data_IF_580065409195
#
_entry.id   IF_580065409195
#
_cell.length_a   1.000
_cell.length_b   1.000
_cell.length_c   1.000
_cell.angle_alpha   90.00
_cell.angle_beta   90.00
_cell.angle_gamma   90.00
#
_symmetry.space_group_name_H-M   'P 1'
#
loop_
_entity.id
_entity.type
_entity.pdbx_description
1 polymer ?
#
# COMPACT_ATOMS: atom_id res chain seq x y z
N UNK A 1 -18.67 15.25 0.45
CA UNK A 1 -18.97 14.40 2.03
C UNK A 1 -19.32 13.51 1.81
N UNK A 2 -18.66 12.49 2.48
CA UNK A 2 -19.54 10.61 3.04
C UNK A 2 -19.38 10.91 4.23
N UNK A 3 -21.01 9.85 4.78
CA UNK A 3 -21.22 10.01 6.05
C UNK A 3 -22.01 8.42 6.09
N UNK A 4 -21.57 7.44 7.27
CA UNK A 4 -22.07 6.23 7.23
C UNK A 4 -22.52 5.90 8.96
N UNK A 5 -23.87 6.11 9.19
CA UNK A 5 -24.82 5.58 10.20
C UNK A 5 -23.87 4.56 10.78
N UNK A 6 -23.82 4.67 12.22
CA UNK A 6 -23.93 5.48 12.81
C UNK A 6 -22.84 6.07 12.90
N UNK A 7 -22.45 7.37 13.52
CA UNK A 7 -21.40 8.40 13.50
C UNK A 7 -20.95 8.24 14.68
N UNK A 8 -19.68 7.54 15.11
CA UNK A 8 -19.00 7.31 16.49
C UNK A 8 -17.87 7.82 16.66
N UNK A 9 -17.38 8.37 16.01
CA UNK A 9 -16.19 9.44 16.01
C UNK A 9 -16.28 10.38 14.58
N UNK A 10 -15.50 11.44 14.96
CA UNK A 10 -15.21 12.42 13.54
C UNK A 10 -14.61 12.01 12.44
N UNK A 11 -14.35 10.82 12.04
CA UNK A 11 -13.92 9.87 11.00
C UNK A 11 -14.70 9.10 9.98
N UNK A 12 -15.57 8.96 10.68
CA UNK A 12 -17.19 8.83 10.04
C UNK A 12 -17.91 9.76 9.41
N UNK A 13 -17.32 10.39 9.30
CA UNK A 13 -17.56 11.82 8.25
C UNK A 13 -15.88 12.50 7.43
N UNK A 14 -16.30 11.85 6.19
CA UNK A 14 -14.98 12.36 5.28
C UNK A 14 -15.32 12.98 4.05
N UNK A 15 -14.31 14.33 3.78
CA UNK A 15 -14.55 14.54 2.37
C UNK A 15 -13.39 13.62 1.24
N UNK A 16 -14.05 13.79 0.06
CA UNK A 16 -13.44 13.13 -1.12
C UNK A 16 -13.80 14.33 -1.96
N UNK A 17 -12.55 13.69 -3.10
CA UNK A 17 -12.96 14.35 -4.35
C UNK A 17 -13.54 13.10 -5.24
N UNK A 18 -14.55 13.18 -5.66
CA UNK A 18 -15.24 12.43 -6.51
C UNK A 18 -14.45 12.55 -7.74
N UNK A 19 -14.45 10.98 -8.51
CA UNK A 19 -14.06 10.20 -9.81
C UNK A 19 -15.17 9.60 -9.95
N UNK A 20 -16.22 10.56 -11.93
CA UNK A 20 -17.07 9.66 -12.50
C UNK A 20 -16.67 8.34 -12.60
N UNK A 21 -17.74 7.24 -12.48
CA UNK A 21 -17.43 5.60 -12.54
C UNK A 21 -18.86 5.37 -13.01
N UNK A 22 -19.17 4.66 -13.68
CA UNK A 22 -20.13 3.79 -14.46
C UNK A 22 -20.75 2.85 -13.04
N UNK A 23 -22.21 2.37 -13.18
CA UNK A 23 -22.88 2.01 -11.85
C UNK A 23 -23.59 2.64 -11.00
N UNK A 24 -23.90 2.12 -10.49
CA UNK A 24 -25.06 2.74 -9.20
C UNK A 24 -24.33 2.55 -7.92
N UNK A 25 -23.52 2.22 -7.90
CA UNK A 25 -22.61 2.04 -6.38
C UNK A 25 -21.64 2.65 -5.97
N UNK A 26 -21.36 3.27 -5.36
CA UNK A 26 -20.13 4.29 -4.93
C UNK A 26 -19.16 3.28 -4.36
N UNK A 27 -17.72 3.55 -5.19
CA UNK A 27 -16.43 2.47 -4.66
C UNK A 27 -15.82 3.31 -3.49
N UNK A 28 -15.62 3.07 -3.29
CA UNK A 28 -15.26 3.45 -1.67
C UNK A 28 -13.81 3.23 -1.66
N UNK A 29 -12.81 3.76 -1.20
CA UNK A 29 -11.70 3.30 -1.05
C UNK A 29 -11.34 2.43 0.20
N UNK A 30 -10.43 1.15 -0.11
CA UNK A 30 -10.76 0.33 0.96
C UNK A 30 -10.24 0.54 2.34
N UNK A 31 -8.79 1.89 2.42
CA UNK A 31 -8.43 1.85 3.34
C UNK A 31 -9.13 3.03 4.81
N UNK A 32 -10.23 3.38 3.87
CA UNK A 32 -11.04 4.15 4.90
C UNK A 32 -12.39 3.23 5.32
N UNK A 33 -12.43 2.16 4.84
CA UNK A 33 -14.04 1.52 4.99
C UNK A 33 -13.49 1.18 6.91
N UNK A 34 -12.44 0.79 7.72
CA UNK A 34 -12.36 1.21 8.98
C UNK A 34 -12.87 1.86 9.57
N UNK A 35 -12.08 3.43 9.16
CA UNK A 35 -13.12 4.69 9.80
C UNK A 35 -14.70 4.77 9.77
N UNK A 36 -15.36 4.26 8.56
CA UNK A 36 -16.65 4.29 8.33
C UNK A 36 -17.39 3.28 9.13
N UNK A 37 -16.38 1.94 9.54
CA UNK A 37 -17.25 1.05 10.05
C UNK A 37 -17.91 0.29 9.00
N UNK A 38 -17.58 0.43 7.89
CA UNK A 38 -18.37 -0.04 6.65
C UNK A 38 -17.96 -1.25 5.66
N UNK A 39 -18.45 -2.10 5.16
CA UNK A 39 -18.13 -3.38 4.26
C UNK A 39 -18.79 -2.95 3.03
N UNK A 40 -18.82 -4.04 1.74
CA UNK A 40 -19.34 -3.90 0.77
C UNK A 40 -20.40 -5.11 0.83
N UNK A 41 -21.07 -5.19 1.80
CA UNK A 41 -22.08 -6.25 1.71
C UNK A 41 -23.42 -5.52 1.68
N UNK A 42 -23.32 -4.16 1.25
CA UNK A 42 -24.62 -3.77 1.03
C UNK A 42 -25.28 -2.43 1.71
N UNK A 43 -23.83 -1.94 3.07
CA UNK A 43 -23.71 -0.81 3.32
C UNK A 43 -24.65 0.26 2.43
N UNK A 44 -25.00 1.00 3.28
CA UNK A 44 -25.34 2.53 2.64
C UNK A 44 -24.92 3.92 3.56
N UNK A 45 -24.51 4.86 2.24
CA UNK A 45 -24.01 5.76 2.65
C UNK A 45 -24.62 7.25 2.75
N UNK A 46 -24.54 8.31 3.58
CA UNK A 46 -25.37 9.82 2.95
C UNK A 46 -24.01 10.40 2.53
N UNK A 47 -24.58 11.04 1.49
CA UNK A 47 -23.85 12.19 0.40
C UNK A 47 -24.48 13.33 0.77
N UNK A 48 -23.35 14.40 1.08
CA UNK A 48 -23.32 16.02 1.17
C UNK A 48 -22.46 16.78 0.00
N UNK A 49 -23.15 17.33 -0.15
CA UNK A 49 -22.29 18.46 -1.26
C UNK A 49 -22.13 20.29 -0.36
N UNK A 50 -20.98 20.41 -0.16
CA UNK A 50 -20.77 21.90 0.67
C UNK A 50 -20.72 22.72 -0.60
N UNK A 51 -22.27 23.47 -0.34
CA UNK A 51 -22.55 24.98 -1.08
C UNK A 51 -22.06 26.46 -1.03
N UNK A 52 -21.69 26.56 -0.01
CA UNK A 52 -20.55 27.66 0.41
C UNK A 52 -19.59 28.14 0.17
N UNK A 53 -18.64 29.25 -0.28
CA UNK A 53 -16.99 28.60 -0.02
C UNK A 53 -16.21 28.44 1.05
N UNK A 54 -16.94 28.83 2.32
CA UNK A 54 -16.57 28.61 3.82
C UNK A 54 -16.55 26.92 4.02
N UNK A 55 -18.00 26.49 3.95
CA UNK A 55 -17.89 25.10 3.54
C UNK A 55 -17.10 24.04 2.70
N UNK A 56 -17.08 24.81 1.51
CA UNK A 56 -16.15 23.81 0.73
C UNK A 56 -14.32 23.90 1.13
N UNK A 57 -13.55 24.91 2.11
CA UNK A 57 -12.59 25.39 2.59
C UNK A 57 -12.36 24.66 3.51
N UNK A 58 -13.60 24.32 4.60
CA UNK A 58 -13.50 23.57 5.68
C UNK A 58 -13.40 21.77 5.46
N UNK A 59 -13.89 21.55 4.30
CA UNK A 59 -14.43 20.46 3.96
C UNK A 59 -12.52 20.02 3.04
N UNK A 60 -11.64 20.64 2.42
CA UNK A 60 -10.68 21.05 2.16
C UNK A 60 -9.74 20.47 3.40
N UNK A 61 -9.53 21.64 4.14
CA UNK A 61 -8.50 21.61 4.87
C UNK A 61 -8.96 20.79 6.14
N UNK A 62 -9.97 20.58 6.76
CA UNK A 62 -10.44 19.68 7.66
C UNK A 62 -11.09 17.90 7.65
N UNK A 63 -11.89 17.75 6.52
CA UNK A 63 -12.63 16.97 6.42
C UNK A 63 -11.86 15.77 5.25
N UNK A 64 -11.18 16.14 4.32
CA UNK A 64 -10.30 16.19 3.51
C UNK A 64 -9.66 14.47 4.16
N UNK A 65 -9.91 13.19 2.75
CA UNK A 65 -9.41 12.18 3.87
C UNK A 65 -7.98 11.86 4.21
N UNK A 66 -7.31 12.23 3.22
CA UNK A 66 -5.63 12.17 3.25
C UNK A 66 -5.37 13.13 4.66
N UNK A 67 -5.99 14.12 4.89
CA UNK A 67 -5.52 14.75 6.40
C UNK A 67 -6.24 14.38 7.59
N UNK A 68 -6.55 13.27 7.55
CA UNK A 68 -7.12 12.25 8.82
C UNK A 68 -6.56 11.08 8.86
N UNK A 69 -5.22 10.90 8.87
CA UNK A 69 -4.56 10.18 8.75
C UNK A 69 -4.04 9.39 10.31
N UNK A 70 -4.85 10.00 11.30
CA UNK A 70 -4.64 9.88 12.91
C UNK A 70 -5.69 9.49 13.62
N UNK A 71 -5.34 8.50 14.32
CA UNK A 71 -6.79 8.28 15.51
C UNK A 71 -7.07 9.23 16.00
N UNK A 72 -7.71 9.83 16.58
CA UNK A 72 -8.08 10.98 17.72
C UNK A 72 -7.97 10.32 18.99
N UNK A 73 -8.10 8.96 19.54
CA UNK A 73 -8.03 8.74 20.49
C UNK A 73 -6.74 7.97 20.75
N UNK A 74 -5.58 7.73 19.83
CA UNK A 74 -4.22 7.20 20.15
C UNK A 74 -3.05 8.12 19.42
N UNK A 75 -3.50 8.68 18.77
CA UNK A 75 -2.95 9.12 17.46
C UNK A 75 -2.24 8.14 16.55
N UNK A 76 -2.77 6.77 16.98
CA UNK A 76 -2.10 5.88 15.88
C UNK A 76 -2.45 5.65 14.46
N UNK A 77 -2.25 5.23 13.24
CA UNK A 77 -2.45 4.89 12.13
C UNK A 77 -4.22 4.89 11.92
N UNK A 78 -5.20 5.66 11.20
CA UNK A 78 -6.44 4.81 10.97
C UNK A 78 -6.08 4.30 9.51
N UNK A 79 -5.53 4.64 8.45
CA UNK A 79 -5.28 4.22 7.00
C UNK A 79 -4.30 3.11 7.22
N UNK A 80 -4.29 1.57 7.57
CA UNK A 80 -3.66 0.32 7.63
C UNK A 80 -4.09 -0.30 6.54
N UNK A 81 -2.98 -1.16 6.10
CA UNK A 81 -3.76 -2.32 5.89
C UNK A 81 -4.92 -3.57 6.25
N UNK A 82 -5.80 -4.00 5.85
CA UNK A 82 -6.78 -4.50 5.81
C UNK A 82 -6.70 -6.41 5.68
N UNK A 83 -7.64 -7.04 6.29
CA UNK A 83 -7.39 -8.79 6.56
C UNK A 83 -6.75 -9.17 5.13
N UNK A 84 -7.14 -8.79 4.26
CA UNK A 84 -7.18 -9.71 2.73
C UNK A 84 -5.74 -8.76 2.16
N UNK A 85 -5.56 -7.51 2.38
CA UNK A 85 -4.28 -6.98 2.21
C UNK A 85 -3.00 -7.10 2.77
N UNK A 86 -3.22 -7.61 3.80
CA UNK A 86 -2.53 -8.78 4.93
C UNK A 86 -1.89 -9.72 4.21
N UNK A 87 -3.10 -10.58 3.65
CA UNK A 87 -3.16 -11.78 2.79
C UNK A 87 -2.28 -11.69 2.27
N UNK A 88 -2.46 -10.39 0.91
CA UNK A 88 -2.12 -10.50 -0.16
C UNK A 88 -0.58 -9.84 -0.09
N UNK A 89 -0.42 -9.54 0.65
CA UNK A 89 1.27 -9.09 0.77
C UNK A 89 1.90 -10.39 1.38
N UNK A 90 1.24 -11.09 2.37
CA UNK A 90 2.03 -12.24 2.66
C UNK A 90 2.19 -13.44 1.59
N UNK A 91 1.08 -13.36 0.86
CA UNK A 91 1.29 -14.56 -0.67
C UNK A 91 2.00 -13.77 -1.54
N UNK A 92 2.29 -12.62 -1.82
CA UNK A 92 3.39 -11.81 -2.60
C UNK A 92 5.29 -12.07 -1.99
N UNK A 93 5.04 -12.26 -0.97
CA UNK A 93 6.76 -12.16 0.00
C UNK A 93 6.44 -13.44 0.03
N UNK A 94 6.40 -14.29 -0.13
CA UNK A 94 6.39 -15.87 0.42
C UNK A 94 7.42 -16.54 -0.03
N UNK A 95 8.64 -16.78 0.15
CA UNK A 95 9.18 -17.57 -0.62
C UNK A 95 8.84 -19.01 -0.62
N UNK A 96 8.91 -19.56 -2.13
CA UNK A 96 9.22 -20.64 -2.45
C UNK A 96 10.06 -22.08 -2.63
N UNK A 97 10.85 -22.49 -2.16
CA UNK A 97 11.52 -23.56 -2.23
C UNK A 97 11.27 -24.32 -3.81
N UNK A 98 12.45 -24.69 -4.67
CA UNK A 98 11.93 -26.02 -6.04
C UNK A 98 10.61 -25.31 -6.75
N UNK A 99 10.84 -23.91 -7.29
CA UNK A 99 10.30 -23.33 -8.28
C UNK A 99 10.79 -23.19 -9.58
N UNK A 100 10.10 -23.08 -10.60
CA UNK A 100 10.95 -23.08 -11.38
C UNK A 100 11.81 -21.63 -11.70
N UNK A 101 13.10 -21.66 -12.32
CA UNK A 101 13.95 -20.38 -12.45
C UNK A 101 14.60 -19.69 -10.99
N UNK A 102 14.68 -20.82 -9.90
CA UNK A 102 15.17 -20.57 -9.18
C UNK A 102 16.96 -20.70 -8.97
N UNK A 103 17.35 -19.57 -8.66
CA UNK A 103 18.98 -19.39 -8.50
C UNK A 103 19.17 -18.35 -9.58
N UNK A 104 18.39 -18.33 -10.69
CA UNK A 104 18.80 -17.08 -11.69
C UNK A 104 19.33 -15.92 -11.46
N UNK A 105 20.07 -15.37 -11.90
CA UNK A 105 20.50 -13.98 -12.27
C UNK A 105 20.18 -12.56 -12.67
N UNK A 106 19.87 -11.76 -12.30
CA UNK A 106 19.11 -10.15 -13.80
C UNK A 106 19.66 -9.21 -13.21
N UNK A 107 19.84 -8.75 -14.00
CA UNK A 107 20.68 -7.17 -14.22
C UNK A 107 20.19 -6.15 -13.49
N UNK A 108 18.64 -6.15 -13.65
CA UNK A 108 17.94 -5.27 -13.25
C UNK A 108 16.24 -6.13 -12.70
N UNK A 109 15.45 -5.21 -11.93
CA UNK A 109 13.88 -6.04 -11.34
C UNK A 109 13.85 -5.67 -12.24
N UNK A 110 13.18 -4.77 -13.85
CA UNK A 110 12.96 -4.87 -15.06
C UNK A 110 12.90 -5.85 -15.75
N UNK A 111 14.13 -6.43 -15.94
CA UNK A 111 14.28 -7.79 -16.38
C UNK A 111 13.61 -9.08 -16.27
N UNK A 112 13.84 -8.74 -14.71
CA UNK A 112 12.60 -10.22 -13.84
C UNK A 112 11.63 -10.28 -14.20
N UNK A 113 11.18 -9.16 -14.55
CA UNK A 113 9.51 -9.00 -14.57
C UNK A 113 9.51 -9.09 -15.69
N UNK A 114 10.33 -8.87 -16.74
CA UNK A 114 10.20 -9.26 -18.34
C UNK A 114 10.04 -11.25 -18.33
N UNK A 115 10.77 -11.79 -17.24
CA UNK A 115 11.10 -13.09 -16.99
C UNK A 115 9.79 -13.85 -16.40
N UNK A 116 9.35 -12.92 -15.73
CA UNK A 116 8.05 -13.60 -15.17
C UNK A 116 6.67 -13.52 -16.17
N UNK A 117 6.84 -12.33 -16.99
CA UNK A 117 5.79 -12.33 -17.77
C UNK A 117 5.94 -13.02 -18.88
N UNK A 118 7.02 -13.68 -18.97
CA UNK A 118 7.50 -14.93 -20.18
C UNK A 118 7.10 -16.32 -18.98
N UNK A 119 6.64 -15.99 -18.06
CA UNK A 119 6.74 -17.24 -16.99
C UNK A 119 8.26 -18.32 -17.05
N UNK A 120 9.01 -17.60 -17.36
CA UNK A 120 10.64 -18.37 -16.47
C UNK A 120 10.35 -18.43 -15.39
N UNK A 121 9.96 -17.63 -14.29
CA UNK A 121 10.11 -17.54 -13.21
C UNK A 121 9.18 -17.12 -12.93
N UNK A 122 8.29 -17.59 -11.26
CA UNK A 122 7.08 -17.20 -10.53
C UNK A 122 7.46 -15.76 -9.29
N UNK A 123 6.29 -15.10 -8.57
CA UNK A 123 6.88 -13.99 -7.84
C UNK A 123 7.30 -14.44 -7.11
N UNK A 124 6.77 -15.78 -6.40
CA UNK A 124 7.85 -16.70 -5.23
C UNK A 124 9.27 -17.31 -5.60
N UNK A 125 9.29 -17.46 -6.64
CA UNK A 125 10.55 -17.88 -7.11
C UNK A 125 12.12 -17.00 -6.25
N UNK A 126 13.11 -17.82 -5.58
CA UNK A 126 14.22 -16.83 -5.61
C UNK A 126 15.37 -16.70 -6.33
N UNK A 127 15.41 -15.29 -6.55
CA UNK A 127 16.34 -14.47 -7.61
C UNK A 127 17.34 -13.84 -7.16
N UNK A 128 18.69 -13.91 -8.13
CA UNK A 128 19.48 -12.62 -7.63
C UNK A 128 19.57 -11.32 -8.58
N UNK A 129 19.02 -10.51 -8.07
CA UNK A 129 18.98 -9.55 -8.73
C UNK A 129 19.80 -8.14 -8.52
N UNK A 130 20.88 -7.37 -9.52
CA UNK A 130 21.96 -6.53 -9.18
C UNK A 130 20.90 -5.10 -8.82
N UNK A 131 21.17 -4.61 -8.00
CA UNK A 131 20.91 -3.15 -7.51
C UNK A 131 21.37 -2.56 -7.35
N UNK A 132 21.20 -1.13 -7.57
CA UNK A 132 21.87 0.44 -7.04
C UNK A 132 20.83 0.92 -5.99
N UNK A 133 21.60 1.45 -4.45
CA UNK A 133 20.93 2.62 -4.23
C UNK A 133 21.53 3.61 -3.76
N UNK A 134 21.30 4.64 -3.88
CA UNK A 134 21.84 5.98 -3.52
C UNK A 134 21.97 6.33 -2.01
N UNK A 135 22.51 6.39 -0.97
CA UNK A 135 22.21 7.10 0.40
C UNK A 135 21.80 8.16 0.68
N UNK A 136 20.94 8.77 1.71
CA UNK A 136 21.31 10.07 1.96
C UNK A 136 22.58 11.26 1.66
N UNK A 137 23.68 10.39 2.12
CA UNK A 137 25.00 11.02 1.90
C UNK A 137 25.58 11.45 0.72
N UNK A 138 24.45 10.66 -0.30
CA UNK A 138 25.20 10.65 -1.88
C UNK A 138 26.07 9.62 -2.03
N UNK A 139 26.41 8.72 -1.16
CA UNK A 139 26.81 7.18 -1.33
C UNK A 139 25.96 6.41 -2.18
N UNK A 140 26.73 5.91 -3.41
CA UNK A 140 25.88 5.01 -4.18
C UNK A 140 26.69 3.08 -4.22
N UNK A 141 25.43 2.38 -3.17
CA UNK A 141 25.98 1.30 -3.17
C UNK A 141 25.26 0.21 -4.13
N UNK A 142 26.24 -0.54 -4.31
CA UNK A 142 26.02 -1.15 -6.16
C UNK A 142 26.16 -2.74 -5.78
N UNK A 143 25.23 -3.57 -5.45
CA UNK A 143 25.32 -4.81 -5.19
C UNK A 143 24.56 -6.56 -5.62
N UNK A 144 24.88 -7.46 -5.80
CA UNK A 144 23.20 -8.26 -5.83
C UNK A 144 23.01 -8.48 -4.75
N UNK A 145 21.41 -8.50 -4.88
CA UNK A 145 20.55 -9.02 -3.94
C UNK A 145 19.83 -10.24 -4.21
N UNK A 146 19.75 -11.51 -3.07
CA UNK A 146 18.85 -12.37 -3.26
C UNK A 146 17.76 -12.05 -2.60
N UNK A 147 16.78 -12.39 -3.13
CA UNK A 147 15.26 -12.28 -2.55
C UNK A 147 14.47 -12.98 -3.47
N UNK A 148 12.81 -12.67 -3.72
CA UNK A 148 11.89 -12.92 -4.56
C UNK A 148 11.65 -11.86 -5.35
N UNK A 149 11.14 -12.06 -6.25
CA UNK A 149 10.34 -11.20 -7.41
C UNK A 149 9.44 -10.76 -6.74
N UNK A 150 8.54 -10.70 -5.78
CA UNK A 150 7.10 -10.40 -5.38
C UNK A 150 7.91 -9.13 -3.93
N UNK A 151 8.54 -9.18 -3.71
CA UNK A 151 9.42 -9.00 -2.71
C UNK A 151 10.29 -7.40 -3.19
N UNK A 152 10.90 -7.70 -4.26
CA UNK A 152 11.29 -6.72 -5.12
C UNK A 152 10.25 -5.74 -5.39
N UNK A 153 8.79 -6.19 -6.32
CA UNK A 153 8.26 -5.38 -6.79
C UNK A 153 7.20 -4.86 -5.35
N UNK A 154 7.32 -5.32 -3.95
CA UNK A 154 6.66 -4.77 -3.05
C UNK A 154 7.52 -3.61 -2.23
N UNK A 155 8.67 -3.69 -2.62
CA UNK A 155 9.89 -3.05 -1.66
C UNK A 155 9.72 -1.81 -2.74
N UNK A 156 9.32 -1.64 -3.59
CA UNK A 156 9.62 -0.74 -4.69
C UNK A 156 8.42 0.70 -4.37
N UNK A 157 7.16 -0.04 -3.81
CA UNK A 157 5.98 1.12 -3.38
C UNK A 157 6.62 1.82 -2.01
N UNK A 158 7.15 1.00 -1.31
CA UNK A 158 7.81 1.84 -0.08
C UNK A 158 8.95 2.70 -0.27
N UNK A 159 8.93 4.07 0.25
CA UNK A 159 9.57 5.14 0.31
C UNK A 159 11.10 4.48 0.69
N UNK A 160 11.97 4.75 0.01
CA UNK A 160 13.77 4.28 -0.16
C UNK A 160 14.39 5.63 0.91
N UNK A 161 13.64 6.61 1.38
CA UNK A 161 13.97 7.33 2.46
C UNK A 161 14.11 7.05 3.59
N UNK A 162 13.23 5.71 4.40
CA UNK A 162 12.97 5.58 5.34
C UNK A 162 13.98 4.54 6.09
N UNK A 163 15.32 5.11 5.85
CA UNK A 163 16.43 4.95 6.35
C UNK A 163 16.79 3.32 6.50
N UNK A 164 16.11 2.62 6.01
CA UNK A 164 16.05 1.07 6.55
C UNK A 164 17.75 0.54 6.28
N UNK A 165 18.16 0.63 7.50
CA UNK A 165 19.62 0.29 8.00
C UNK A 165 20.43 -1.12 6.82
N UNK A 166 21.71 -1.10 7.06
CA UNK A 166 22.38 -2.14 6.33
C UNK A 166 21.53 -3.76 6.46
N UNK A 167 21.01 -3.97 7.71
CA UNK A 167 20.80 -5.19 7.90
C UNK A 167 19.77 -5.72 7.69
N UNK A 168 18.53 -4.61 6.97
CA UNK A 168 17.07 -4.35 6.67
C UNK A 168 17.33 -5.15 4.60
N UNK A 169 19.02 -4.87 4.41
CA UNK A 169 19.05 -5.62 2.98
C UNK A 169 18.68 -7.16 2.91
N UNK A 170 18.67 -7.72 4.26
CA UNK A 170 17.82 -8.66 4.41
C UNK A 170 16.70 -8.46 4.54
N UNK A 171 15.92 -8.26 3.58
CA UNK A 171 14.11 -8.67 3.64
C UNK A 171 13.68 -10.01 4.24
N UNK A 172 14.23 -10.21 5.58
CA UNK A 172 13.75 -10.77 6.61
C UNK A 172 12.43 -10.53 6.68
N UNK A 173 11.33 -11.72 6.59
CA UNK A 173 9.87 -11.68 6.49
C UNK A 173 9.16 -11.57 7.88
N UNK A 174 10.65 -11.38 8.85
CA UNK A 174 10.18 -11.64 10.36
C UNK A 174 10.12 -9.57 10.72
N UNK A 175 10.63 -8.78 9.83
CA UNK A 175 10.60 -7.62 10.18
C UNK A 175 9.44 -6.92 8.90
N UNK A 176 8.49 -7.39 8.26
CA UNK A 176 7.57 -6.65 7.75
C UNK A 176 6.32 -6.97 8.71
N UNK A 177 6.60 -6.12 10.35
CA UNK A 177 6.06 -5.70 11.30
C UNK A 177 5.83 -4.28 10.81
N UNK A 178 4.50 -3.77 9.63
CA UNK A 178 3.57 -2.76 9.82
C UNK A 178 3.29 -3.03 11.36
#
# INVERSE_FOLDING_TARGET
>A
MLNRAPTLHRLGIQAFEPILVEGKAIKLHPLVCTAFNADFDGDQMAVHLPLSVEAQAECRFLLLSPNNLLKPSDGGPVAVPSQDMVLGIYYLTQERPGVKGEGKYFKSVNEAILAYENQVITLQTKIHVHMEKTMPDGTVLSGTVESTLGRFLFNEIIPQDLGLDRKSTRLNSSHLVI
#
